data_IF_375290025371
#
_entry.id   IF_375290025371
#
_cell.length_a   1.000
_cell.length_b   1.000
_cell.length_c   1.000
_cell.angle_alpha   90.00
_cell.angle_beta   90.00
_cell.angle_gamma   90.00
#
_symmetry.space_group_name_H-M   'P 1'
#
loop_
_entity.id
_entity.type
_entity.pdbx_description
1 polymer ?
#
# COMPACT_ATOMS: atom_id res chain seq x y z
N UNK A 1 -7.38 46.86 -41.02
CA UNK A 1 -8.11 46.12 -40.48
C UNK A 1 -7.90 44.74 -41.08
N UNK A 2 -7.00 43.93 -40.59
CA UNK A 2 -7.08 42.87 -40.67
C UNK A 2 -7.45 41.71 -39.92
N UNK A 3 -8.22 41.31 -40.01
CA UNK A 3 -9.58 39.91 -39.43
C UNK A 3 -8.48 39.27 -38.62
N UNK A 4 -8.87 39.54 -37.51
CA UNK A 4 -8.41 38.31 -36.27
C UNK A 4 -8.65 36.79 -37.07
N UNK A 5 -8.07 35.87 -37.04
CA UNK A 5 -8.33 34.73 -37.28
C UNK A 5 -9.07 34.12 -35.49
N UNK A 6 -10.32 33.95 -36.05
CA UNK A 6 -11.26 33.33 -34.32
C UNK A 6 -10.68 32.44 -33.86
N UNK A 7 -10.49 32.67 -32.23
CA UNK A 7 -10.00 31.15 -31.87
C UNK A 7 -11.35 30.55 -31.86
N UNK A 8 -11.08 29.40 -32.40
CA UNK A 8 -11.83 28.58 -31.98
C UNK A 8 -11.78 27.80 -30.67
N UNK A 9 -12.76 28.03 -30.20
CA UNK A 9 -12.70 27.30 -28.64
C UNK A 9 -13.01 26.40 -28.95
N UNK A 10 -11.89 25.53 -28.65
CA UNK A 10 -12.53 23.75 -28.50
C UNK A 10 -14.10 23.35 -27.67
N UNK A 11 -14.79 23.24 -28.53
CA UNK A 11 -15.91 23.20 -27.97
C UNK A 11 -15.98 21.51 -26.84
N UNK A 12 -16.04 21.70 -25.15
CA UNK A 12 -15.97 21.09 -24.33
C UNK A 12 -17.22 19.68 -24.85
N UNK A 13 -16.62 19.06 -25.47
CA UNK A 13 -18.12 18.04 -25.93
C UNK A 13 -18.34 17.20 -24.95
N UNK A 14 -19.60 17.12 -24.30
CA UNK A 14 -19.67 16.27 -23.26
C UNK A 14 -20.16 14.84 -23.78
N UNK A 15 -19.89 14.11 -23.36
CA UNK A 15 -20.11 12.53 -23.32
C UNK A 15 -20.60 11.70 -22.58
N UNK A 16 -22.00 10.73 -22.57
CA UNK A 16 -22.63 9.55 -22.09
C UNK A 16 -21.56 8.61 -21.71
N UNK A 17 -21.19 9.00 -20.69
CA UNK A 17 -20.06 7.50 -20.20
C UNK A 17 -20.99 6.86 -19.08
N UNK A 18 -21.05 5.51 -19.80
CA UNK A 18 -21.93 4.21 -19.10
C UNK A 18 -21.07 3.39 -18.20
N UNK A 19 -21.00 3.30 -16.94
CA UNK A 19 -20.37 2.51 -16.05
C UNK A 19 -21.50 0.97 -15.88
N UNK A 20 -20.42 -0.10 -16.10
CA UNK A 20 -21.23 -1.53 -15.57
C UNK A 20 -21.36 -2.18 -14.43
N UNK A 21 -21.61 -3.33 -14.08
CA UNK A 21 -21.68 -4.20 -12.98
C UNK A 21 -20.84 -4.90 -13.48
N UNK A 22 -19.34 -5.21 -12.92
CA UNK A 22 -18.27 -6.78 -12.86
C UNK A 22 -18.74 -7.62 -13.68
N UNK A 23 -20.29 -8.19 -12.95
CA UNK A 23 -20.20 -9.77 -13.35
C UNK A 23 -22.16 -9.80 -13.97
N UNK A 24 -22.63 -8.34 -14.25
CA UNK A 24 -23.58 -8.33 -14.89
C UNK A 24 -23.76 -7.48 -15.68
N UNK A 25 -25.14 -7.99 -16.68
CA UNK A 25 -25.10 -6.78 -17.96
C UNK A 25 -26.29 -5.33 -17.32
N UNK A 26 -25.77 -5.27 -16.44
CA UNK A 26 -26.53 -4.20 -15.78
C UNK A 26 -25.28 -3.27 -15.89
N UNK A 27 -26.64 -1.82 -16.07
CA UNK A 27 -26.08 -0.54 -16.59
C UNK A 27 -26.18 -0.12 -15.13
N UNK A 28 -24.91 0.64 -13.67
CA UNK A 28 -24.84 1.05 -12.82
C UNK A 28 -25.16 2.32 -12.57
N UNK A 29 -24.53 2.98 -13.33
CA UNK A 29 -24.67 4.39 -13.88
C UNK A 29 -25.14 5.14 -15.03
N UNK A 30 -25.19 6.58 -15.96
CA UNK A 30 -25.35 6.95 -16.61
C UNK A 30 -24.50 8.47 -16.57
N UNK A 31 -23.53 8.35 -16.81
CA UNK A 31 -23.33 10.29 -16.69
C UNK A 31 -22.55 10.86 -17.40
N UNK A 32 -23.40 12.15 -18.13
CA UNK A 32 -22.97 13.07 -19.03
C UNK A 32 -21.91 13.85 -18.67
N UNK A 33 -20.33 13.46 -19.03
CA UNK A 33 -19.41 14.57 -18.55
C UNK A 33 -18.65 14.60 -19.46
N UNK A 34 -17.40 15.56 -19.21
CA UNK A 34 -16.42 15.88 -19.80
C UNK A 34 -15.27 14.51 -20.51
N UNK A 35 -15.21 13.94 -19.15
CA UNK A 35 -14.08 12.82 -19.38
C UNK A 35 -14.60 11.70 -18.62
N UNK A 36 -14.15 10.38 -18.52
CA UNK A 36 -14.37 9.14 -17.87
C UNK A 36 -14.30 9.93 -16.31
N UNK A 37 -13.12 10.38 -16.31
CA UNK A 37 -12.73 10.56 -14.45
C UNK A 37 -13.50 11.92 -14.13
N UNK A 38 -13.98 12.59 -14.89
CA UNK A 38 -15.11 13.62 -14.17
C UNK A 38 -16.15 12.82 -14.02
N UNK A 39 -16.40 12.18 -14.55
CA UNK A 39 -17.88 11.01 -14.55
C UNK A 39 -18.28 10.47 -13.46
N UNK A 40 -16.60 9.51 -12.98
CA UNK A 40 -16.73 8.87 -11.81
C UNK A 40 -16.32 10.12 -10.48
N UNK A 41 -16.09 11.36 -10.56
CA UNK A 41 -15.91 12.01 -9.65
C UNK A 41 -17.69 12.64 -9.15
N UNK A 42 -18.32 13.06 -10.12
CA UNK A 42 -19.60 13.22 -9.97
C UNK A 42 -20.68 11.93 -9.46
N UNK A 43 -20.31 10.74 -9.52
CA UNK A 43 -20.93 9.90 -9.13
C UNK A 43 -20.97 9.41 -7.82
N UNK A 44 -18.89 9.61 -7.67
CA UNK A 44 -18.32 9.58 -5.99
C UNK A 44 -19.10 11.00 -5.03
N UNK A 45 -19.27 11.98 -5.64
CA UNK A 45 -20.05 13.20 -5.10
C UNK A 45 -21.26 12.67 -4.61
N UNK A 46 -21.95 12.10 -5.90
CA UNK A 46 -23.57 11.81 -5.82
C UNK A 46 -23.81 10.87 -4.31
N UNK A 47 -22.72 10.05 -4.08
CA UNK A 47 -22.36 9.04 -3.18
C UNK A 47 -23.00 7.89 -3.45
N UNK A 48 -23.09 7.82 -5.03
CA UNK A 48 -23.69 6.45 -5.72
C UNK A 48 -22.33 5.37 -5.45
N UNK A 49 -22.40 4.35 -4.76
CA UNK A 49 -21.55 3.07 -4.40
C UNK A 49 -21.16 2.30 -6.18
N UNK A 50 -20.14 2.05 -6.21
CA UNK A 50 -19.23 1.70 -7.47
C UNK A 50 -19.07 0.25 -7.30
N UNK A 51 -19.87 -0.48 -6.05
CA UNK A 51 -19.63 -1.30 -5.47
C UNK A 51 -19.53 -2.54 -6.97
N UNK A 52 -18.16 -3.28 -7.00
CA UNK A 52 -18.50 -4.36 -8.07
C UNK A 52 -18.54 -3.60 -9.47
N UNK A 53 -17.69 -2.38 -9.68
CA UNK A 53 -18.27 -1.79 -11.05
C UNK A 53 -16.85 -2.27 -12.06
N UNK A 54 -17.38 -2.32 -13.05
CA UNK A 54 -16.47 -2.29 -13.98
C UNK A 54 -16.03 -1.18 -14.65
N UNK A 55 -14.55 -0.77 -13.77
CA UNK A 55 -13.66 0.43 -14.25
C UNK A 55 -12.44 0.16 -14.90
N UNK A 56 -12.21 -1.24 -15.80
CA UNK A 56 -10.94 -1.72 -15.86
C UNK A 56 -10.32 -0.10 -17.17
N UNK A 57 -9.36 0.19 -16.78
CA UNK A 57 -8.21 1.15 -17.81
C UNK A 57 -9.39 2.06 -17.35
N UNK A 58 -9.79 2.67 -16.31
CA UNK A 58 -10.35 3.88 -15.90
C UNK A 58 -9.24 5.29 -15.89
N UNK A 59 -9.78 5.97 -16.67
CA UNK A 59 -8.67 7.03 -16.63
C UNK A 59 -9.24 8.48 -15.70
N UNK A 60 -8.90 8.66 -14.46
CA UNK A 60 -9.17 9.47 -13.38
C UNK A 60 -7.88 9.94 -12.92
N UNK A 61 -7.11 10.65 -13.37
CA UNK A 61 -6.03 11.71 -12.79
C UNK A 61 -6.55 12.86 -12.01
N UNK A 62 -6.11 12.90 -10.73
CA UNK A 62 -6.41 13.90 -10.12
C UNK A 62 -7.42 13.96 -9.63
N UNK A 63 -8.35 13.36 -9.80
CA UNK A 63 -9.56 13.31 -9.48
C UNK A 63 -10.10 13.15 -7.73
N UNK A 64 -11.12 13.75 -7.04
CA UNK A 64 -11.19 13.59 -5.56
C UNK A 64 -12.32 12.28 -5.49
N UNK A 65 -12.02 11.42 -5.38
CA UNK A 65 -12.89 10.19 -5.00
C UNK A 65 -12.87 9.51 -3.38
N UNK A 66 -12.88 10.65 -2.76
CA UNK A 66 -12.46 10.84 -1.01
C UNK A 66 -14.08 10.03 -0.40
N UNK A 67 -13.63 8.79 0.20
CA UNK A 67 -14.77 7.81 0.95
C UNK A 67 -15.98 6.90 -0.23
N UNK A 68 -14.90 6.77 -1.61
CA UNK A 68 -16.15 6.26 -2.51
C UNK A 68 -16.01 4.74 -2.39
N UNK A 69 -17.16 3.78 -2.37
CA UNK A 69 -17.23 2.56 -2.18
C UNK A 69 -16.83 2.01 -3.61
N UNK A 70 -16.08 1.55 -4.10
CA UNK A 70 -15.35 0.51 -4.79
C UNK A 70 -14.88 -0.97 -4.31
N UNK A 71 -15.62 -1.48 -3.65
CA UNK A 71 -15.62 -2.86 -3.41
C UNK A 71 -16.01 -3.81 -4.12
N UNK A 72 -15.10 -4.67 -4.42
CA UNK A 72 -14.63 -5.62 -5.32
C UNK A 72 -14.66 -5.36 -7.22
N UNK A 73 -14.75 -3.45 -7.09
CA UNK A 73 -14.37 -2.97 -8.33
C UNK A 73 -13.40 -3.43 -9.47
N UNK A 74 -13.44 -3.32 -10.45
CA UNK A 74 -12.16 -3.92 -11.32
C UNK A 74 -11.40 -2.30 -11.77
N UNK A 75 -10.84 -2.27 -11.07
CA UNK A 75 -9.61 -0.78 -11.59
C UNK A 75 -8.21 -1.17 -12.60
N UNK A 76 -8.77 -2.69 -12.87
CA UNK A 76 -6.97 -3.24 -13.63
C UNK A 76 -6.80 -2.17 -14.60
N UNK A 77 -5.35 -2.22 -14.59
CA UNK A 77 -4.77 -1.01 -15.64
C UNK A 77 -5.12 0.75 -15.16
N UNK A 78 -6.34 0.84 -13.94
CA UNK A 78 -6.86 2.54 -14.09
C UNK A 78 -5.50 2.94 -13.84
N UNK A 79 -5.89 4.73 -14.91
CA UNK A 79 -4.71 5.02 -14.54
C UNK A 79 -5.48 6.29 -13.46
N UNK A 80 -4.89 6.27 -12.15
CA UNK A 80 -5.29 6.80 -11.00
C UNK A 80 -4.52 7.94 -10.55
N UNK A 81 -3.27 8.85 -11.02
CA UNK A 81 -2.21 9.49 -10.33
C UNK A 81 -2.86 10.47 -9.84
N UNK A 82 -2.02 10.72 -8.51
CA UNK A 82 -2.99 11.94 -7.75
C UNK A 82 -3.93 12.10 -7.62
N UNK A 83 -4.94 10.81 -7.76
CA UNK A 83 -6.64 10.79 -7.05
C UNK A 83 -6.24 10.63 -5.79
N UNK A 84 -7.38 11.39 -5.42
CA UNK A 84 -7.74 11.48 -3.93
C UNK A 84 -8.62 10.38 -3.17
N UNK A 85 -8.23 9.53 -2.50
CA UNK A 85 -9.00 8.02 -2.67
C UNK A 85 -9.01 8.32 -1.14
N UNK A 86 -9.02 9.06 -0.18
CA UNK A 86 -9.01 8.96 1.47
C UNK A 86 -10.09 8.52 1.76
N UNK A 87 -10.11 7.36 2.30
CA UNK A 87 -10.83 6.66 3.06
C UNK A 87 -11.66 6.01 2.04
N UNK A 88 -11.32 5.62 1.12
CA UNK A 88 -11.95 5.35 0.02
C UNK A 88 -12.24 3.50 0.89
N UNK A 89 -13.38 2.82 0.01
CA UNK A 89 -13.18 1.42 0.38
C UNK A 89 -13.21 0.52 -0.55
N UNK A 90 -12.14 -0.13 -0.56
CA UNK A 90 -11.48 -0.62 -2.04
C UNK A 90 -11.39 -2.37 -1.53
N UNK A 91 -11.43 -2.99 -0.52
CA UNK A 91 -12.03 -4.43 0.03
C UNK A 91 -12.77 -4.95 -1.40
N UNK A 92 -11.39 -6.20 -1.55
CA UNK A 92 -11.86 -7.30 -3.19
C UNK A 92 -11.52 -6.84 -4.17
N UNK A 93 -11.03 -5.49 -4.22
CA UNK A 93 -10.72 -4.76 -5.40
C UNK A 93 -9.89 -5.28 -6.17
N UNK A 94 -9.58 -5.25 -7.57
CA UNK A 94 -8.90 -5.47 -8.47
C UNK A 94 -8.50 -4.02 -8.87
N UNK A 95 -6.86 -3.67 -8.31
CA UNK A 95 -6.03 -3.31 -9.13
C UNK A 95 -4.65 -3.49 -9.40
N UNK A 96 -4.83 -4.55 -10.92
CA UNK A 96 -3.62 -5.08 -11.01
C UNK A 96 -3.47 -4.35 -12.15
N UNK A 97 -1.86 -3.70 -12.37
CA UNK A 97 -1.45 -2.99 -12.88
C UNK A 97 -1.85 -1.31 -12.99
N UNK A 98 -2.72 -1.45 -11.87
CA UNK A 98 -2.79 0.56 -11.62
C UNK A 98 -2.22 1.25 -11.42
N UNK A 99 -2.46 2.55 -11.96
CA UNK A 99 -1.12 3.66 -11.67
C UNK A 99 -2.19 4.08 -10.92
N UNK A 100 -1.62 4.45 -9.68
CA UNK A 100 -1.68 5.44 -8.02
C UNK A 100 -0.98 6.23 -7.97
N UNK A 101 0.31 6.25 -8.93
CA UNK A 101 1.02 7.16 -8.41
C UNK A 101 1.17 8.61 -7.91
N UNK A 102 1.39 8.95 -6.57
CA UNK A 102 1.29 10.07 -5.96
C UNK A 102 -0.68 10.43 -5.21
N UNK A 103 -0.77 9.21 -5.39
CA UNK A 103 -1.92 9.28 -4.91
C UNK A 103 -2.36 9.36 -3.68
N UNK A 104 -3.84 9.58 -2.99
CA UNK A 104 -4.09 9.81 -1.66
C UNK A 104 -4.73 9.17 -1.38
N UNK A 105 -3.96 7.67 -0.46
CA UNK A 105 -4.88 6.71 -0.01
C UNK A 105 -5.21 6.63 1.67
N UNK A 106 -4.76 7.72 2.05
CA UNK A 106 -4.90 7.63 3.61
C UNK A 106 -6.06 6.99 4.33
N UNK A 107 -6.12 6.29 5.07
CA UNK A 107 -6.88 5.57 5.40
C UNK A 107 -8.01 4.99 4.77
N UNK A 108 -7.72 4.20 3.53
CA UNK A 108 -8.06 3.54 3.09
C UNK A 108 -8.10 1.99 3.50
N UNK A 109 -9.50 1.46 2.99
CA UNK A 109 -9.62 -0.69 3.14
C UNK A 109 -8.84 -1.00 1.99
N UNK A 110 -8.17 -1.18 1.89
CA UNK A 110 -7.44 -2.34 1.18
C UNK A 110 -7.58 -3.67 0.96
N UNK A 111 -8.57 -4.11 2.41
CA UNK A 111 -8.70 -5.71 2.68
C UNK A 111 -8.74 -6.32 1.62
N UNK A 112 -8.18 -7.73 1.28
CA UNK A 112 -7.96 -8.80 0.30
C UNK A 112 -8.31 -8.04 -1.04
N UNK A 113 -8.14 -7.11 -1.53
CA UNK A 113 -7.47 -6.27 -2.96
C UNK A 113 -6.53 -7.12 -3.60
N UNK A 114 -6.36 -6.70 -4.77
CA UNK A 114 -5.52 -7.25 -5.46
C UNK A 114 -4.57 -5.98 -5.94
N UNK A 115 -3.82 -6.20 -5.12
CA UNK A 115 -2.88 -5.10 -5.73
C UNK A 115 -1.51 -5.64 -6.62
N UNK A 116 -1.69 -6.30 -7.40
CA UNK A 116 -0.60 -7.40 -7.91
C UNK A 116 0.05 -6.35 -8.97
N UNK A 117 1.49 -5.51 -9.17
CA UNK A 117 1.58 -5.03 -10.40
C UNK A 117 1.31 -3.18 -10.25
N UNK A 118 0.72 -3.09 -9.15
CA UNK A 118 0.65 -1.85 -9.41
C UNK A 118 1.52 -0.79 -9.06
N UNK A 119 1.49 0.42 -9.55
CA UNK A 119 2.40 1.51 -9.13
C UNK A 119 1.85 2.60 -7.91
N UNK A 120 2.25 2.05 -6.98
CA UNK A 120 2.37 3.58 -5.77
C UNK A 120 3.05 4.20 -5.62
N UNK A 121 3.84 4.21 -6.04
CA UNK A 121 5.45 5.40 -6.12
C UNK A 121 4.62 6.57 -5.44
N UNK A 122 5.49 7.25 -4.89
CA UNK A 122 5.19 8.46 -4.06
C UNK A 122 3.39 9.05 -3.49
N UNK A 123 3.02 7.29 -3.26
CA UNK A 123 1.57 7.74 -2.83
C UNK A 123 1.52 7.38 -1.05
N UNK A 124 0.41 8.61 -0.46
CA UNK A 124 0.06 8.42 1.06
C UNK A 124 -0.87 7.30 1.27
N UNK A 125 -0.02 6.52 2.11
CA UNK A 125 -0.72 5.25 2.00
C UNK A 125 -1.04 5.59 3.76
N UNK A 126 -0.67 6.37 4.26
CA UNK A 126 -0.57 6.55 5.96
C UNK A 126 -1.93 6.20 6.54
N UNK A 127 -2.35 4.54 7.12
CA UNK A 127 -3.18 4.24 8.15
C UNK A 127 -4.13 3.45 7.44
N UNK A 128 -3.87 3.23 5.98
CA UNK A 128 -4.12 2.23 5.07
C UNK A 128 -4.37 0.70 5.59
N UNK A 129 -5.18 -0.16 5.10
CA UNK A 129 -5.70 -1.13 5.51
C UNK A 129 -5.24 -2.63 4.42
N UNK A 130 -4.18 -3.23 4.41
CA UNK A 130 -3.59 -3.97 3.30
C UNK A 130 -3.75 -5.47 3.61
N UNK A 131 -4.98 -5.38 5.06
CA UNK A 131 -5.10 -7.36 5.40
C UNK A 131 -5.09 -8.36 4.66
N UNK A 132 -4.21 -8.93 4.29
CA UNK A 132 -4.84 -9.78 2.88
C UNK A 132 -4.68 -9.36 1.53
N UNK A 133 -4.19 -8.43 1.68
CA UNK A 133 -4.36 -7.84 0.00
C UNK A 133 -2.96 -8.57 -0.84
N UNK A 134 -2.54 -8.54 -1.98
CA UNK A 134 -2.16 -9.33 -2.57
C UNK A 134 -1.03 -8.19 -3.25
N UNK A 135 0.17 -8.15 -2.69
CA UNK A 135 1.18 -7.03 -3.09
C UNK A 135 2.24 -7.40 -3.67
N UNK A 136 2.30 -8.56 -5.10
CA UNK A 136 2.78 -9.09 -5.39
C UNK A 136 3.45 -8.47 -6.83
N UNK A 137 4.87 -8.03 -6.83
CA UNK A 137 5.49 -6.94 -7.57
C UNK A 137 5.03 -5.91 -8.06
N UNK A 138 3.98 -4.77 -6.59
CA UNK A 138 3.26 -3.92 -6.45
C UNK A 138 4.95 -3.04 -6.20
N UNK A 139 4.80 -1.85 -6.89
CA UNK A 139 6.11 -0.69 -6.48
C UNK A 139 5.75 0.25 -5.62
N UNK A 140 5.49 0.67 -4.47
CA UNK A 140 5.97 1.45 -3.53
C UNK A 140 7.05 2.80 -3.57
N UNK A 141 7.85 2.53 -3.72
CA UNK A 141 8.89 3.97 -3.76
C UNK A 141 8.43 4.99 -3.63
N UNK A 142 9.01 5.45 -2.40
CA UNK A 142 8.60 6.91 -1.93
C UNK A 142 6.97 6.81 -0.91
N UNK A 143 6.56 5.82 -1.08
CA UNK A 143 4.84 5.73 -0.36
C UNK A 143 5.06 6.33 1.03
N UNK A 144 3.94 7.02 1.79
CA UNK A 144 4.11 7.33 2.79
C UNK A 144 2.93 5.93 3.60
N UNK A 145 4.08 5.10 4.14
CA UNK A 145 3.25 3.98 5.41
C UNK A 145 2.66 4.33 6.76
N UNK A 146 2.76 5.97 6.75
CA UNK A 146 2.23 6.05 8.70
C UNK A 146 1.30 5.35 8.91
N UNK A 147 1.09 4.69 9.68
CA UNK A 147 -0.17 3.72 10.58
C UNK A 147 -0.89 2.56 9.34
N UNK A 148 -0.18 2.21 8.30
CA UNK A 148 -0.45 1.44 7.43
C UNK A 148 -0.25 -0.02 8.08
N UNK A 149 -1.50 -1.01 7.51
CA UNK A 149 -1.61 -2.76 8.44
C UNK A 149 -1.36 -3.29 6.97
N UNK A 150 -0.17 -4.27 7.34
CA UNK A 150 0.22 -5.09 5.94
C UNK A 150 0.46 -6.86 6.43
N UNK A 151 0.45 -7.53 6.03
CA UNK A 151 0.35 -9.18 6.00
C UNK A 151 2.04 -8.78 5.99
N UNK A 152 2.75 -10.03 6.89
CA UNK A 152 4.06 -9.77 7.10
C UNK A 152 4.59 -10.47 5.27
N UNK A 153 3.67 -11.46 4.75
CA UNK A 153 4.45 -11.98 3.77
C UNK A 153 4.82 -10.83 2.32
N UNK A 154 4.45 -9.73 2.83
CA UNK A 154 4.73 -8.98 1.80
C UNK A 154 6.44 -8.00 2.30
N UNK A 155 7.09 -8.62 3.39
CA UNK A 155 8.18 -8.01 3.86
C UNK A 155 8.98 -7.21 2.35
N UNK A 156 8.99 -8.13 1.17
CA UNK A 156 10.09 -7.51 0.18
C UNK A 156 9.14 -6.12 -0.38
N UNK A 157 8.13 -5.69 -0.43
CA UNK A 157 7.70 -4.80 -0.60
C UNK A 157 7.90 -3.86 0.13
N UNK A 158 7.74 -4.16 1.56
CA UNK A 158 8.47 -3.45 2.58
C UNK A 158 9.75 -3.01 2.33
N UNK A 159 10.78 -4.26 2.00
CA UNK A 159 12.00 -3.78 1.95
C UNK A 159 12.29 -2.92 0.63
N UNK A 160 11.79 -3.10 -0.80
CA UNK A 160 11.64 -1.78 -1.74
C UNK A 160 11.35 -0.40 -1.31
N UNK A 161 10.53 -0.36 -0.42
CA UNK A 161 10.00 0.81 0.18
C UNK A 161 11.42 1.65 0.66
N UNK A 162 12.10 1.05 1.41
CA UNK A 162 13.49 1.73 1.70
C UNK A 162 14.75 1.65 0.88
N UNK A 163 14.33 1.69 -0.15
CA UNK A 163 15.67 1.89 -1.28
C UNK A 163 15.75 3.07 -1.61
N UNK A 164 14.61 4.00 -1.53
CA UNK A 164 15.13 5.29 -2.35
C UNK A 164 14.98 6.89 -1.58
N UNK A 165 14.31 6.61 -0.22
CA UNK A 165 14.76 8.09 0.12
C UNK A 165 15.78 8.16 1.36
N UNK A 166 17.02 8.45 0.98
CA UNK A 166 17.70 8.51 1.75
C UNK A 166 17.84 10.16 3.06
N UNK A 167 16.84 10.18 3.15
CA UNK A 167 16.82 11.24 4.31
C UNK A 167 16.90 10.29 5.89
N UNK A 168 15.99 9.18 5.89
CA UNK A 168 16.19 8.67 6.98
C UNK A 168 16.59 6.96 7.64
N UNK A 169 18.26 6.93 6.93
CA UNK A 169 18.15 5.35 7.78
C UNK A 169 17.37 4.58 8.99
N UNK A 170 17.01 5.31 9.90
CA UNK A 170 16.37 5.39 10.89
C UNK A 170 14.81 4.46 10.58
N UNK A 171 14.07 5.15 10.27
CA UNK A 171 12.84 4.17 9.73
C UNK A 171 13.25 3.00 8.58
N UNK A 172 14.28 3.22 8.42
CA UNK A 172 14.00 1.28 7.25
C UNK A 172 15.23 0.56 8.52
N UNK A 173 15.84 1.49 9.25
CA UNK A 173 16.53 0.47 10.44
C UNK A 173 15.38 -0.04 11.19
N UNK A 174 14.77 0.79 11.78
CA UNK A 174 13.09 0.65 12.66
C UNK A 174 12.42 -0.41 12.05
N UNK A 175 12.28 -0.48 10.96
CA UNK A 175 11.73 -1.39 10.33
C UNK A 175 12.06 -3.13 10.11
N UNK A 176 13.19 -3.11 9.57
CA UNK A 176 13.99 -4.20 9.87
C UNK A 176 13.97 -4.86 11.19
N UNK A 177 14.55 -3.56 12.43
CA UNK A 177 14.24 -4.14 13.87
C UNK A 177 12.36 -4.76 14.24
N UNK A 178 11.51 -3.99 13.67
CA UNK A 178 10.66 -4.24 14.22
C UNK A 178 10.21 -5.71 13.79
N UNK A 179 10.46 -6.18 12.08
CA UNK A 179 10.20 -6.91 11.72
C UNK A 179 11.39 -8.33 12.32
N UNK A 180 12.33 -8.07 12.53
CA UNK A 180 13.29 -8.58 13.65
C UNK A 180 12.58 -9.48 14.38
N UNK A 181 11.91 -8.55 15.38
CA UNK A 181 11.37 -8.97 16.77
C UNK A 181 9.77 -9.03 16.80
N UNK A 182 9.31 -8.79 15.68
CA UNK A 182 7.65 -8.94 15.98
C UNK A 182 7.51 -10.34 16.25
N UNK A 183 6.66 -10.61 17.02
CA UNK A 183 5.94 -11.97 17.60
C UNK A 183 5.15 -12.15 16.81
N UNK A 184 5.12 -12.97 15.86
CA UNK A 184 4.67 -13.02 14.25
C UNK A 184 3.99 -14.51 14.11
N UNK A 185 3.24 -15.66 13.68
CA UNK A 185 2.46 -16.40 13.34
C UNK A 185 3.68 -17.24 12.46
N UNK A 186 4.26 -16.23 11.63
CA UNK A 186 5.25 -17.09 10.67
C UNK A 186 6.63 -16.25 10.93
N UNK A 187 7.62 -16.51 12.20
CA UNK A 187 8.86 -15.49 12.05
C UNK A 187 9.91 -15.93 11.34
N UNK A 188 10.26 -14.99 10.83
CA UNK A 188 11.73 -15.25 10.34
C UNK A 188 11.21 -15.18 8.65
N UNK A 189 10.22 -15.13 7.87
CA UNK A 189 10.08 -15.59 6.66
C UNK A 189 10.02 -14.03 5.95
N UNK A 190 10.33 -13.04 6.37
CA UNK A 190 11.35 -11.91 5.47
C UNK A 190 12.83 -11.97 5.51
N UNK A 191 13.07 -13.19 6.32
CA UNK A 191 14.44 -13.64 5.97
C UNK A 191 14.60 -14.13 4.45
N UNK A 192 13.55 -14.48 3.67
CA UNK A 192 13.89 -15.38 2.66
C UNK A 192 14.20 -14.11 1.49
N UNK A 193 13.89 -13.21 1.80
CA UNK A 193 13.51 -12.15 0.36
C UNK A 193 15.18 -11.42 1.01
N UNK A 194 15.64 -11.29 2.29
CA UNK A 194 16.97 -10.57 2.54
C UNK A 194 17.76 -11.79 2.17
N UNK A 195 17.47 -13.21 2.30
CA UNK A 195 18.33 -14.08 1.96
C UNK A 195 18.86 -14.23 0.34
N UNK A 196 17.87 -13.78 -0.10
CA UNK A 196 17.92 -13.82 -1.75
C UNK A 196 18.22 -12.76 -2.53
N UNK A 197 18.51 -11.72 -1.60
CA UNK A 197 18.77 -10.28 -2.11
C UNK A 197 20.57 -9.92 -1.15
N UNK A 198 21.67 -10.66 -1.68
CA UNK A 198 23.55 -10.54 -0.80
C UNK A 198 23.22 -8.95 -0.34
N UNK A 199 23.27 -8.20 -1.31
CA UNK A 199 23.42 -6.80 -1.30
C UNK A 199 22.76 -6.29 0.35
N UNK A 200 21.39 -7.15 0.92
CA UNK A 200 20.69 -6.34 1.41
C UNK A 200 21.45 -7.15 3.07
N UNK A 201 22.32 -8.15 3.37
CA UNK A 201 22.30 -8.57 4.38
C UNK A 201 23.43 -8.17 5.39
N UNK A 202 24.04 -7.58 4.41
CA UNK A 202 24.92 -7.04 5.72
C UNK A 202 24.40 -5.51 6.18
N UNK A 203 23.71 -4.84 5.68
CA UNK A 203 23.06 -3.58 6.25
C UNK A 203 22.13 -4.01 6.91
N UNK A 204 21.02 -5.07 6.88
CA UNK A 204 20.33 -5.71 7.57
C UNK A 204 20.78 -6.29 9.12
N UNK A 205 22.18 -7.28 8.95
CA UNK A 205 22.75 -7.93 9.78
C UNK A 205 23.53 -6.39 11.01
N UNK A 206 23.42 -5.65 10.12
CA UNK A 206 24.41 -4.11 10.96
C UNK A 206 22.88 -3.36 11.65
N UNK A 207 21.53 -3.25 10.90
CA UNK A 207 20.60 -2.69 12.24
C UNK A 207 20.34 -3.58 13.59
N UNK A 208 20.38 -4.99 12.44
CA UNK A 208 19.45 -5.98 14.26
C UNK A 208 20.43 -5.64 14.97
N UNK A 209 21.97 -5.81 14.92
CA UNK A 209 23.07 -5.57 15.58
C UNK A 209 22.80 -4.11 16.61
N UNK A 210 22.63 -3.41 15.93
CA UNK A 210 22.30 -1.97 16.69
C UNK A 210 20.98 -2.13 17.84
N UNK A 211 19.98 -2.55 17.28
CA UNK A 211 18.58 -3.05 17.82
C UNK A 211 18.43 -4.13 18.63
N UNK A 212 19.24 -4.73 19.37
CA UNK A 212 18.97 -6.07 19.68
C UNK A 212 18.97 -5.64 21.12
N UNK A 213 18.12 -6.04 21.68
CA UNK A 213 18.17 -5.99 23.47
C UNK A 213 18.20 -7.09 24.40
N UNK A 214 19.09 -7.48 25.46
CA UNK A 214 19.10 -8.90 26.47
C UNK A 214 17.46 -9.10 26.23
N UNK A 215 17.25 -10.93 25.69
CA UNK A 215 16.08 -11.56 25.59
C UNK A 215 15.54 -11.02 24.20
N UNK A 216 15.62 -9.98 23.18
CA UNK A 216 14.98 -10.43 21.72
C UNK A 216 15.23 -11.65 21.16
N UNK A 217 15.35 -12.56 21.27
CA UNK A 217 16.17 -13.48 20.14
C UNK A 217 17.18 -13.61 19.44
N UNK A 218 17.54 -12.26 19.60
CA UNK A 218 18.88 -11.88 17.83
C UNK A 218 19.69 -13.24 17.38
N UNK A 219 20.60 -14.17 18.53
CA UNK A 219 21.00 -15.06 17.91
C UNK A 219 20.36 -15.70 17.19
N UNK A 220 19.05 -16.15 16.80
CA UNK A 220 18.32 -16.85 15.73
C UNK A 220 17.72 -16.59 14.96
N UNK A 221 17.93 -14.84 14.88
CA UNK A 221 17.95 -14.10 13.77
C UNK A 221 19.04 -13.80 12.64
N UNK A 222 20.40 -13.64 13.27
CA UNK A 222 21.55 -13.65 13.14
C UNK A 222 22.31 -15.10 12.73
N UNK A 223 21.84 -16.52 12.78
CA UNK A 223 22.41 -17.54 12.86
C UNK A 223 21.35 -17.40 11.17
N UNK A 224 19.82 -17.66 11.16
CA UNK A 224 19.44 -17.69 9.96
C UNK A 224 19.18 -17.09 8.74
N UNK A 225 20.49 -15.70 8.77
CA UNK A 225 20.42 -15.14 8.21
C UNK A 225 22.60 -15.37 7.40
N UNK A 226 22.89 -16.35 8.58
CA UNK A 226 24.50 -16.36 8.01
C UNK A 226 24.18 -17.94 7.41
N UNK A 227 23.28 -18.38 7.32
CA UNK A 227 22.76 -19.63 6.45
C UNK A 227 22.76 -19.47 5.05
N UNK A 228 23.30 -20.34 4.33
CA UNK A 228 22.95 -20.88 2.94
C UNK A 228 21.92 -20.72 2.88
N UNK A 229 21.12 -19.77 1.50
CA UNK A 229 19.97 -19.13 0.91
C UNK A 229 19.52 -21.59 0.50
N UNK A 230 19.94 -22.46 0.34
CA UNK A 230 19.63 -23.28 0.29
C UNK A 230 19.42 -24.51 1.41
N UNK A 231 19.78 -24.03 2.60
CA UNK A 231 19.90 -24.98 3.74
C UNK A 231 18.40 -23.96 4.84
N UNK A 232 17.89 -23.02 4.10
CA UNK A 232 17.06 -21.76 4.96
C UNK A 232 15.57 -22.89 4.77
N UNK A 233 15.10 -23.10 5.83
CA UNK A 233 13.62 -24.16 6.24
C UNK A 233 13.32 -23.02 7.24
N UNK A 234 11.79 -22.68 6.92
CA UNK A 234 11.24 -21.87 7.70
C UNK A 234 10.62 -23.09 8.80
N UNK A 235 10.40 -22.47 10.48
CA UNK A 235 9.65 -23.31 11.35
C UNK A 235 8.33 -23.52 10.70
N UNK A 236 7.99 -24.48 10.93
CA UNK A 236 6.12 -25.34 10.76
C UNK A 236 5.11 -23.91 11.60
N UNK A 237 4.42 -23.83 10.47
CA UNK A 237 3.23 -22.62 10.81
C UNK A 237 2.51 -23.07 11.84
N UNK A 238 2.50 -22.19 12.63
CA UNK A 238 0.96 -22.64 14.13
C UNK A 238 2.47 -22.43 15.65
N UNK A 239 3.74 -22.43 15.58
CA UNK A 239 4.46 -22.60 16.77
C UNK A 239 4.27 -21.27 17.96
N UNK A 240 3.72 -20.03 17.23
CA UNK A 240 3.01 -18.61 17.68
C UNK A 240 1.50 -19.03 18.15
N UNK A 241 1.68 -19.42 19.80
CA UNK A 241 0.04 -19.52 20.23
C UNK A 241 -0.22 -17.84 20.70
N UNK A 242 -1.28 -17.92 19.86
CA UNK A 242 -2.49 -17.30 20.22
C UNK A 242 -3.60 -16.34 19.29
N UNK A 243 -4.52 -16.42 19.43
CA UNK A 243 -5.92 -16.52 18.74
C UNK A 243 -6.02 -15.11 17.74
N UNK A 244 -5.02 -14.94 17.21
CA UNK A 244 -5.26 -13.05 16.95
C UNK A 244 -4.33 -12.75 15.64
N UNK A 245 -4.06 -13.14 14.41
CA UNK A 245 -3.86 -12.93 13.42
C UNK A 245 -3.51 -11.30 12.91
N UNK A 246 -2.61 -10.80 13.97
CA UNK A 246 -2.17 -9.45 14.01
C UNK A 246 -1.25 -8.79 13.23
N UNK A 247 -1.86 -8.74 11.74
CA UNK A 247 -0.88 -8.37 10.93
C UNK A 247 -0.44 -6.70 11.62
N UNK A 248 1.15 -6.79 10.63
CA UNK A 248 2.09 -5.93 11.50
C UNK A 248 1.55 -4.28 11.21
N UNK A 249 1.65 -3.40 12.00
CA UNK A 249 1.29 -1.91 11.59
C UNK A 249 2.65 -1.84 11.91
N UNK A 250 2.78 -0.82 10.22
CA UNK A 250 3.41 0.43 10.39
C UNK A 250 2.96 1.17 10.69
N UNK A 251 3.61 1.43 12.26
CA UNK A 251 3.58 2.95 12.47
C UNK A 251 4.80 3.65 12.13
N UNK A 252 5.15 5.17 12.31
CA UNK A 252 6.23 5.89 12.61
C UNK A 252 5.68 6.50 13.80
N UNK A 253 6.03 5.32 14.69
CA UNK A 253 5.76 5.39 16.69
C UNK A 253 6.86 6.65 16.86
N UNK A 254 7.03 7.75 17.28
CA UNK A 254 7.67 8.70 18.21
C UNK A 254 7.71 7.77 19.42
N UNK A 255 8.33 7.33 19.82
CA UNK A 255 8.36 6.74 21.00
C UNK A 255 8.44 7.64 22.15
N UNK A 256 7.01 7.79 22.80
CA UNK A 256 6.62 8.57 24.05
C UNK A 256 8.54 8.29 24.94
N UNK A 257 8.95 9.40 24.81
CA UNK A 257 10.35 9.41 25.73
C UNK A 257 9.81 8.94 27.23
N UNK A 258 10.21 7.45 27.95
CA UNK A 258 9.92 7.28 28.94
C UNK A 258 10.46 8.85 29.36
N UNK A 259 9.21 9.48 30.50
CA UNK A 259 9.85 10.57 31.44
C UNK A 259 10.94 9.57 32.38
N UNK A 260 11.76 9.95 32.41
CA UNK A 260 12.15 9.52 33.78
C UNK A 260 11.57 10.21 35.46
N UNK A 261 10.47 9.84 35.62
CA UNK A 261 9.92 10.16 36.69
C UNK A 261 11.07 10.38 38.11
N UNK A 262 11.91 11.60 37.85
CA UNK A 262 12.25 11.72 39.41
C UNK A 262 11.67 11.34 40.48
N UNK A 263 11.45 10.71 41.29
CA UNK A 263 11.03 10.64 42.66
C UNK A 263 11.73 11.39 43.44
N UNK A 264 10.90 12.76 44.01
CA UNK A 264 10.87 13.98 45.13
C UNK A 264 11.80 13.34 46.12
N UNK A 265 12.66 13.54 46.82
CA UNK A 265 13.29 13.76 47.86
C UNK A 265 12.61 14.05 48.67
#
# INVERSE_FOLDING_TARGET
>A
MVASPLLVAELDTMAIYTFFRRWETGILALVEAESSGLAIERIAKARVSLAHADLKGLEAPWRHLQGVDLRGADLEAASLPGAILLRADLRTASLISADLRGSTLRQADLRRADVRHADLRQADLRGADFAGANLHNACATGARLDGARLDWRWTAFVLELLRRDAGDRDDANRLVADLAFASDERPYTWLETVIRRPALIGWVASVIGRAVRPGDGASKVLHHLSMDPAEFELPPAGAATDEHSIGFYWTRAVHPRKTTRRSPS
#
